data_IF_667264373545
#
_entry.id   IF_667264373545
#
_cell.length_a   1.000
_cell.length_b   1.000
_cell.length_c   1.000
_cell.angle_alpha   90.00
_cell.angle_beta   90.00
_cell.angle_gamma   90.00
#
_symmetry.space_group_name_H-M   'P 1'
#
loop_
_entity.id
_entity.type
_entity.pdbx_description
1 polymer ?
#
# COMPACT_ATOMS: atom_id res chain seq x y z
N UNK A 1 -11.33 6.36 -25.88
CA UNK A 1 -12.79 6.25 -25.93
C UNK A 1 -12.89 4.54 -25.29
N UNK A 2 -12.18 3.68 -26.35
CA UNK A 2 -12.10 2.47 -25.68
C UNK A 2 -11.14 1.93 -24.48
N UNK A 3 -10.66 2.93 -24.22
CA UNK A 3 -9.23 2.26 -23.03
C UNK A 3 -10.52 2.76 -22.02
N UNK A 4 -10.63 4.48 -21.74
CA UNK A 4 -11.55 4.35 -20.84
C UNK A 4 -12.69 3.63 -20.44
N UNK A 5 -13.42 3.12 -21.01
CA UNK A 5 -14.78 1.99 -21.51
C UNK A 5 -13.98 0.84 -20.54
N UNK A 6 -12.82 0.31 -20.95
CA UNK A 6 -12.28 -0.88 -20.77
C UNK A 6 -11.85 -0.73 -18.83
N UNK A 7 -11.16 0.41 -18.84
CA UNK A 7 -11.11 0.96 -17.32
C UNK A 7 -12.27 0.94 -17.06
N UNK A 8 -13.58 1.42 -17.12
CA UNK A 8 -14.79 1.62 -16.18
C UNK A 8 -15.00 -0.08 -16.22
N UNK A 9 -15.05 -0.72 -17.29
CA UNK A 9 -15.62 -2.14 -16.93
C UNK A 9 -14.85 -3.13 -15.93
N UNK A 10 -13.24 -2.93 -15.81
CA UNK A 10 -12.67 -3.61 -15.14
C UNK A 10 -13.28 -2.92 -13.78
N UNK A 11 -12.78 -1.76 -13.42
CA UNK A 11 -12.98 -0.96 -12.31
C UNK A 11 -14.86 -1.79 -11.48
N UNK A 12 -15.66 -1.63 -12.40
CA UNK A 12 -17.15 -2.36 -12.12
C UNK A 12 -16.75 -3.67 -11.57
N UNK A 13 -15.88 -4.55 -12.29
CA UNK A 13 -16.22 -5.90 -12.12
C UNK A 13 -14.69 -5.90 -11.00
N UNK A 14 -13.78 -5.31 -10.46
CA UNK A 14 -12.76 -5.40 -9.38
C UNK A 14 -13.67 -5.18 -8.21
N UNK A 15 -14.35 -4.14 -8.31
CA UNK A 15 -15.09 -3.57 -6.78
C UNK A 15 -16.04 -4.47 -6.45
N UNK A 16 -17.02 -5.49 -6.66
CA UNK A 16 -17.24 -6.39 -5.89
C UNK A 16 -16.69 -7.37 -5.26
N UNK A 17 -15.26 -8.04 -6.08
CA UNK A 17 -14.47 -8.40 -5.57
C UNK A 17 -13.48 -8.20 -4.46
N UNK A 18 -13.13 -7.09 -4.75
CA UNK A 18 -12.35 -6.35 -3.97
C UNK A 18 -13.44 -6.33 -1.99
N UNK A 19 -14.28 -5.72 -1.79
CA UNK A 19 -15.33 -5.99 -1.32
C UNK A 19 -15.52 -7.38 -0.43
N UNK A 20 -15.57 -8.11 -1.64
CA UNK A 20 -15.18 -9.96 -0.88
C UNK A 20 -14.23 -10.26 -0.49
N UNK A 21 -12.71 -9.65 -1.01
CA UNK A 21 -11.79 -10.06 -0.62
C UNK A 21 -11.50 -9.29 1.11
N UNK A 22 -11.96 -8.24 1.40
CA UNK A 22 -12.12 -7.37 2.24
C UNK A 22 -12.92 -7.93 3.45
N UNK A 23 -13.98 -8.36 3.38
CA UNK A 23 -14.90 -9.16 4.20
C UNK A 23 -13.98 -10.48 4.85
N UNK A 24 -13.67 -11.24 3.25
CA UNK A 24 -12.71 -12.43 3.84
C UNK A 24 -11.86 -12.29 4.84
N UNK A 25 -11.14 -11.02 4.48
CA UNK A 25 -9.74 -10.46 5.37
C UNK A 25 -10.57 -10.39 6.46
N UNK A 26 -11.31 -9.51 7.17
CA UNK A 26 -12.04 -9.38 8.61
C UNK A 26 -12.07 -10.77 9.26
N UNK A 27 -12.67 -11.65 8.42
CA UNK A 27 -12.62 -12.94 9.07
C UNK A 27 -11.46 -13.58 9.49
N UNK A 28 -10.60 -13.35 8.29
CA UNK A 28 -9.22 -14.43 8.40
C UNK A 28 -8.63 -13.77 9.64
N UNK A 29 -8.69 -12.29 9.71
CA UNK A 29 -7.75 -11.61 10.50
C UNK A 29 -8.43 -11.83 12.06
N UNK A 30 -9.68 -11.72 12.29
CA UNK A 30 -10.46 -12.47 13.54
C UNK A 30 -9.95 -13.88 14.33
N UNK A 31 -9.77 -14.53 13.25
CA UNK A 31 -9.85 -15.71 13.30
C UNK A 31 -8.18 -16.55 13.16
N UNK A 32 -7.62 -16.09 12.69
CA UNK A 32 -6.24 -16.69 12.62
C UNK A 32 -5.00 -15.83 11.94
N UNK A 33 -3.88 -16.35 12.70
CA UNK A 33 -2.47 -15.57 11.35
C UNK A 33 -2.32 -16.23 10.20
N UNK A 34 -2.82 -16.30 9.25
CA UNK A 34 -2.31 -16.55 7.88
C UNK A 34 -1.72 -16.30 6.71
N UNK A 35 -0.92 -16.73 6.30
CA UNK A 35 -0.54 -16.42 4.84
C UNK A 35 -1.03 -14.81 4.20
N UNK A 36 -2.30 -15.80 4.08
CA UNK A 36 -3.37 -15.27 3.21
C UNK A 36 -4.07 -14.04 3.79
N UNK A 37 -3.82 -13.96 5.33
CA UNK A 37 -4.79 -12.79 5.68
C UNK A 37 -4.25 -11.56 5.90
N UNK A 38 -1.99 -11.90 5.91
CA UNK A 38 -1.02 -11.22 5.99
C UNK A 38 -0.55 -10.51 4.65
N UNK A 39 -1.16 -11.11 3.38
CA UNK A 39 -0.72 -10.66 2.21
C UNK A 39 -2.32 -9.83 1.63
N UNK A 40 -3.50 -10.19 2.18
CA UNK A 40 -4.19 -9.08 1.80
C UNK A 40 -4.07 -8.09 3.02
N UNK A 41 -3.65 -7.98 3.61
CA UNK A 41 -3.59 -6.67 4.77
C UNK A 41 -2.36 -6.09 3.74
N UNK A 42 -1.26 -6.37 3.34
CA UNK A 42 0.22 -5.86 2.74
C UNK A 42 -0.78 -5.10 1.34
N UNK A 43 -1.55 -5.69 0.87
CA UNK A 43 -2.27 -5.25 -0.40
C UNK A 43 -2.87 -4.11 -0.18
N UNK A 44 -3.94 -4.35 1.10
CA UNK A 44 -4.86 -3.22 1.24
C UNK A 44 -3.89 -1.99 1.84
N UNK A 45 -2.97 -1.88 2.17
CA UNK A 45 -1.56 -0.97 2.72
C UNK A 45 -1.02 -0.37 1.91
N UNK A 46 -1.01 -1.17 0.46
CA UNK A 46 -0.53 -0.55 -0.68
C UNK A 46 -1.30 0.15 -1.60
N UNK A 47 -2.25 -0.34 -1.42
CA UNK A 47 -3.71 0.08 -2.09
C UNK A 47 -4.08 1.59 -1.71
N UNK A 48 -3.91 2.05 -0.23
CA UNK A 48 -4.31 3.12 0.67
C UNK A 48 -3.15 3.70 0.13
N UNK A 49 -1.91 3.49 -0.01
CA UNK A 49 -0.53 4.33 0.27
C UNK A 49 -0.52 4.88 -1.22
N UNK A 50 -1.01 3.93 -2.22
CA UNK A 50 -1.40 4.71 -3.77
C UNK A 50 -2.40 5.30 -3.91
N UNK A 51 -3.39 5.68 -3.67
CA UNK A 51 -4.37 6.36 -3.61
C UNK A 51 -4.47 7.28 -2.67
N UNK A 52 -4.66 7.81 -1.50
CA UNK A 52 -4.89 8.32 -0.23
C UNK A 52 -3.62 9.07 -0.58
N UNK A 53 -2.28 8.84 -0.51
CA UNK A 53 -1.04 9.37 0.28
C UNK A 53 -0.26 9.56 -1.32
N UNK A 54 -0.71 9.13 -2.62
CA UNK A 54 -0.38 9.33 -4.17
C UNK A 54 1.29 8.56 -4.13
N UNK A 55 1.40 7.56 -3.12
CA UNK A 55 2.30 6.84 -3.47
C UNK A 55 2.77 5.97 -4.49
N UNK A 56 3.52 4.86 -4.50
CA UNK A 56 3.87 3.83 -5.37
C UNK A 56 2.68 3.01 -4.89
N UNK A 57 2.55 1.82 -6.29
CA UNK A 57 1.65 0.71 -5.71
C UNK A 57 2.41 -0.15 -4.93
N UNK A 58 3.89 -0.10 -4.88
CA UNK A 58 5.03 -1.39 -4.51
C UNK A 58 5.47 -0.80 -3.34
N UNK A 59 4.87 -0.14 -2.59
CA UNK A 59 5.26 0.32 -1.44
C UNK A 59 4.19 0.24 -0.46
N UNK A 60 4.28 0.41 1.26
CA UNK A 60 3.06 0.43 2.03
C UNK A 60 3.58 2.15 2.48
N UNK A 61 2.20 2.30 3.08
CA UNK A 61 1.97 3.85 3.71
C UNK A 61 3.32 3.98 4.92
N UNK A 62 3.90 2.32 6.02
CA UNK A 62 4.95 3.14 6.08
C UNK A 62 6.05 3.22 5.93
N UNK A 63 6.15 2.56 4.52
CA UNK A 63 7.85 2.52 3.69
C UNK A 63 7.25 4.18 3.34
N UNK A 64 6.25 4.41 2.75
CA UNK A 64 6.50 5.89 2.14
C UNK A 64 6.77 6.83 2.74
N UNK A 65 6.07 6.94 4.10
CA UNK A 65 6.31 7.50 5.64
C UNK A 65 8.06 7.89 5.43
N UNK A 66 9.09 7.03 5.44
CA UNK A 66 10.01 6.79 5.98
C UNK A 66 10.99 7.38 4.98
N UNK A 67 10.04 7.21 3.31
CA UNK A 67 11.00 8.18 2.40
C UNK A 67 10.80 9.36 2.43
N UNK A 68 9.83 9.84 2.84
CA UNK A 68 9.32 11.30 2.61
C UNK A 68 9.45 11.87 4.22
N UNK A 69 9.83 11.02 5.32
CA UNK A 69 10.05 11.91 6.92
C UNK A 69 10.29 13.17 6.87
N UNK A 70 10.47 13.97 6.10
CA UNK A 70 10.52 15.38 6.12
C UNK A 70 9.38 16.14 6.47
N UNK A 71 8.31 15.32 5.76
CA UNK A 71 6.89 15.83 5.45
C UNK A 71 5.69 15.55 6.51
N UNK A 72 4.93 16.49 6.72
CA UNK A 72 4.14 17.27 8.19
C UNK A 72 3.54 15.26 8.34
N UNK A 73 2.42 15.14 6.89
CA UNK A 73 1.21 13.66 6.88
C UNK A 73 2.86 12.27 7.28
N UNK A 74 3.99 12.25 6.89
CA UNK A 74 4.73 11.18 7.43
C UNK A 74 5.08 11.06 8.92
N UNK A 75 5.40 12.40 9.43
CA UNK A 75 5.60 12.48 10.33
C UNK A 75 4.53 12.01 11.57
N UNK A 76 3.36 12.09 11.44
CA UNK A 76 2.01 11.69 12.20
C UNK A 76 2.20 10.53 11.87
N UNK A 77 2.55 9.58 10.44
CA UNK A 77 2.47 8.67 10.34
C UNK A 77 3.36 7.51 11.23
N UNK A 78 4.92 8.53 11.05
CA UNK A 78 5.57 7.64 11.49
C UNK A 78 5.71 7.40 13.33
N UNK A 79 5.14 9.09 13.70
CA UNK A 79 4.79 8.68 15.47
C UNK A 79 3.54 7.61 16.05
N UNK A 80 2.88 7.83 15.00
CA UNK A 80 1.64 6.98 15.63
C UNK A 80 1.85 4.99 15.48
N UNK A 81 3.15 4.73 14.54
CA UNK A 81 3.14 3.71 14.33
C UNK A 81 4.27 3.92 15.18
N UNK A 82 5.09 4.19 15.79
CA UNK A 82 6.32 4.00 16.86
C UNK A 82 5.39 3.36 17.89
N UNK A 83 4.02 4.12 18.25
CA UNK A 83 3.35 3.17 19.62
C UNK A 83 3.08 1.96 19.74
N UNK A 84 3.31 1.63 18.41
CA UNK A 84 2.56 -0.28 18.50
C UNK A 84 4.12 -0.75 17.96
N UNK A 85 5.44 -0.27 17.66
CA UNK A 85 6.17 -0.66 16.92
C UNK A 85 7.58 0.31 16.48
N UNK A 86 7.86 0.21 17.61
CA UNK A 86 9.42 1.30 17.32
C UNK A 86 10.13 1.11 15.92
N UNK A 87 10.53 1.95 15.10
CA UNK A 87 10.79 1.90 13.94
C UNK A 87 10.79 1.07 12.60
N UNK A 88 9.05 1.25 13.04
CA UNK A 88 8.38 0.33 11.95
C UNK A 88 8.81 0.95 10.50
N UNK A 89 8.50 2.18 10.59
CA UNK A 89 8.67 2.65 9.04
C UNK A 89 9.82 2.47 8.45
N UNK A 90 10.87 2.75 9.27
CA UNK A 90 12.35 2.32 8.93
C UNK A 90 12.29 1.00 8.16
N UNK A 91 11.83 -0.31 8.92
CA UNK A 91 12.11 -1.37 8.84
C UNK A 91 11.11 -1.75 7.50
N UNK A 92 10.44 -1.59 7.19
CA UNK A 92 9.17 -1.42 5.92
C UNK A 92 10.23 -1.14 4.78
N UNK A 93 10.39 0.96 5.15
CA UNK A 93 11.16 1.16 4.07
C UNK A 93 12.38 -0.01 3.70
N UNK A 94 13.19 -0.01 4.53
CA UNK A 94 14.60 -1.08 4.05
C UNK A 94 14.35 -2.57 3.20
N UNK A 95 13.12 -3.07 3.57
CA UNK A 95 12.40 -4.00 2.97
C UNK A 95 11.59 -3.49 1.86
N UNK A 96 11.25 -2.62 1.69
CA UNK A 96 10.10 -2.20 0.21
C UNK A 96 11.15 -1.10 -0.64
N UNK A 97 11.75 -0.50 -0.06
CA UNK A 97 12.43 0.45 -1.35
C UNK A 97 13.17 0.10 -2.11
N UNK A 98 13.89 -1.35 -2.14
CA UNK A 98 14.79 -1.93 -3.21
C UNK A 98 13.69 -2.72 -4.59
N UNK A 99 12.57 -2.78 -4.28
CA UNK A 99 11.49 -3.18 -5.22
C UNK A 99 10.98 -1.74 -6.11
N UNK A 100 10.85 -0.82 -4.82
CA UNK A 100 10.65 0.48 -5.52
C UNK A 100 11.47 0.98 -6.89
N UNK A 101 12.27 0.86 -6.24
CA UNK A 101 13.65 1.16 -6.98
C UNK A 101 13.85 0.44 -8.37
N UNK A 102 13.80 -0.69 -8.04
CA UNK A 102 13.51 -1.91 -9.45
C UNK A 102 11.99 -1.32 -10.51
N UNK A 103 11.37 -1.48 -9.74
CA UNK A 103 10.12 -0.74 -10.74
C UNK A 103 10.54 0.75 -11.59
N UNK A 104 10.84 1.83 -10.47
CA UNK A 104 11.05 2.43 -11.12
C UNK A 104 12.01 2.63 -12.49
N UNK A 105 13.48 1.83 -12.06
CA UNK A 105 14.02 1.82 -13.22
C UNK A 105 13.51 1.05 -14.72
N UNK A 106 12.46 -0.09 -14.22
CA UNK A 106 11.55 -0.59 -15.17
C UNK A 106 10.88 0.40 -15.80
N UNK A 107 10.49 1.80 -15.61
CA UNK A 107 9.59 2.20 -15.80
C UNK A 107 8.16 2.00 -15.67
N UNK A 108 7.60 0.84 -14.57
CA UNK A 108 6.85 0.01 -14.74
C UNK A 108 5.43 1.51 -13.78
N UNK A 109 6.39 2.02 -13.09
CA UNK A 109 5.34 3.00 -12.38
C UNK A 109 5.99 4.70 -12.46
N UNK A 110 4.90 5.84 -12.52
CA UNK A 110 5.40 6.64 -12.47
C UNK A 110 6.19 7.58 -11.76
N UNK A 111 7.19 8.21 -11.38
CA UNK A 111 7.69 8.90 -10.48
C UNK A 111 7.04 10.05 -9.81
N UNK A 112 7.10 10.13 -8.28
CA UNK A 112 6.10 11.15 -7.78
C UNK A 112 7.09 10.84 -6.17
N UNK A 113 6.86 12.73 -6.28
CA UNK A 113 7.90 13.00 -5.08
C UNK A 113 6.77 13.20 -3.85
N UNK A 114 6.31 12.59 -3.69
CA UNK A 114 5.06 12.48 -1.98
C UNK A 114 5.86 11.34 -1.43
#
# INVERSE_FOLDING_TARGET
MKERLAGFLLMSMIVPLAVAGYLLLCGVGLFGRTERGRAGVRALDHFVNATLFNGYAWESVSSHAWRCRHRRWARVVIWATDQFQKGHCERANKREQPIVDLVLKKRLERQTIF
#
